data_IF_259666456180
#
_entry.id   IF_259666456180
#
_cell.length_a   1.000
_cell.length_b   1.000
_cell.length_c   1.000
_cell.angle_alpha   90.00
_cell.angle_beta   90.00
_cell.angle_gamma   90.00
#
_symmetry.space_group_name_H-M   'P 1'
#
loop_
_entity.id
_entity.type
_entity.pdbx_description
1 polymer ?
#
# COMPACT_ATOMS: atom_id res chain seq x y z
N UNK A 1 -49.15 10.41 10.31
CA UNK A 1 -48.07 9.21 9.67
C UNK A 1 -47.02 9.82 8.87
N UNK A 2 -45.96 10.72 9.16
CA UNK A 2 -44.97 11.02 8.09
C UNK A 2 -44.03 10.45 7.67
N UNK A 3 -43.56 9.95 6.42
CA UNK A 3 -42.16 8.91 6.30
C UNK A 3 -41.61 9.67 6.32
N UNK A 4 -40.33 9.81 6.93
CA UNK A 4 -39.35 10.13 7.51
C UNK A 4 -38.01 9.48 6.31
N UNK A 5 -37.97 10.29 4.92
CA UNK A 5 -37.40 9.57 4.12
C UNK A 5 -35.56 9.63 4.57
N UNK A 6 -34.89 8.29 4.59
CA UNK A 6 -33.81 8.20 4.79
C UNK A 6 -32.67 8.70 3.95
N UNK A 7 -32.26 9.50 3.79
CA UNK A 7 -31.12 10.03 2.98
C UNK A 7 -29.76 9.31 3.51
N UNK A 8 -29.37 8.54 2.73
CA UNK A 8 -28.53 7.41 3.25
C UNK A 8 -26.74 8.09 2.54
N UNK A 9 -26.23 9.10 3.73
CA UNK A 9 -25.10 9.63 3.81
C UNK A 9 -24.30 8.89 3.52
N UNK A 10 -23.37 8.77 2.19
CA UNK A 10 -21.87 7.93 1.98
C UNK A 10 -21.06 8.55 2.98
N UNK A 11 -20.51 7.45 3.80
CA UNK A 11 -19.40 8.36 4.86
C UNK A 11 -17.83 7.81 4.10
N UNK A 12 -17.28 8.90 3.55
CA UNK A 12 -15.82 8.85 2.79
C UNK A 12 -15.09 8.98 3.96
N UNK A 13 -14.35 7.83 4.33
CA UNK A 13 -13.68 7.74 5.90
C UNK A 13 -12.55 8.02 4.75
N UNK A 14 -11.75 9.05 5.42
CA UNK A 14 -10.73 10.16 4.92
C UNK A 14 -9.48 9.21 6.39
N UNK A 15 -8.76 8.60 5.39
CA UNK A 15 -7.40 8.40 6.53
C UNK A 15 -6.28 8.82 6.05
N UNK A 16 -5.88 9.80 7.49
CA UNK A 16 -4.73 10.40 7.65
C UNK A 16 -3.72 9.43 8.17
N UNK A 17 -2.62 9.22 7.39
CA UNK A 17 -1.22 8.37 8.16
C UNK A 17 -0.13 9.56 8.48
N UNK A 18 -0.13 9.73 10.15
CA UNK A 18 0.87 10.30 10.56
C UNK A 18 1.65 9.53 11.18
N UNK A 19 3.13 9.71 10.65
CA UNK A 19 4.38 8.94 11.03
C UNK A 19 3.73 7.41 11.29
N UNK A 20 3.88 6.22 9.92
CA UNK A 20 3.70 4.87 10.05
C UNK A 20 4.82 4.03 10.76
N UNK A 21 5.03 2.97 11.24
CA UNK A 21 5.89 2.49 11.97
C UNK A 21 6.64 2.35 10.72
N UNK A 22 8.28 1.65 11.18
CA UNK A 22 8.53 1.84 9.68
C UNK A 22 8.92 0.37 8.78
N UNK A 23 9.10 1.30 7.75
CA UNK A 23 8.23 0.17 6.78
C UNK A 23 9.37 -0.86 6.16
N UNK A 24 9.41 -2.10 6.22
CA UNK A 24 9.89 -3.49 6.14
C UNK A 24 10.02 -4.39 4.96
N UNK A 25 11.36 -3.80 4.22
CA UNK A 25 12.12 -4.47 3.20
C UNK A 25 11.79 -5.94 3.66
N UNK A 26 11.28 -7.08 2.64
CA UNK A 26 11.76 -8.28 2.62
C UNK A 26 13.19 -8.69 2.60
N UNK A 27 13.26 -9.87 2.99
CA UNK A 27 14.37 -10.64 3.16
C UNK A 27 14.48 -10.66 1.95
N UNK A 28 13.86 -11.07 0.68
CA UNK A 28 14.26 -11.24 -0.86
C UNK A 28 14.61 -9.91 -1.27
N UNK A 29 14.05 -8.27 -1.05
CA UNK A 29 14.56 -7.28 -1.90
C UNK A 29 15.80 -6.79 -0.61
N UNK A 30 16.09 -7.02 0.31
CA UNK A 30 17.40 -6.73 0.92
C UNK A 30 18.48 -7.51 -0.19
N UNK A 31 18.29 -8.88 0.27
CA UNK A 31 19.52 -9.21 -0.80
C UNK A 31 19.30 -8.99 -2.31
N UNK A 32 18.17 -8.74 -3.27
CA UNK A 32 18.45 -8.76 -4.31
C UNK A 32 19.50 -6.66 -4.49
N UNK A 33 18.47 -5.70 -3.21
CA UNK A 33 19.24 -4.19 -3.30
C UNK A 33 20.69 -4.78 -3.17
N UNK A 34 21.38 -5.62 -2.48
CA UNK A 34 22.75 -5.97 -2.29
C UNK A 34 23.21 -6.56 -3.20
N UNK A 35 23.06 -7.11 -3.74
CA UNK A 35 23.60 -8.04 -5.20
C UNK A 35 23.54 -6.87 -6.52
N UNK A 36 22.55 -6.12 -6.28
CA UNK A 36 22.60 -4.63 -7.50
C UNK A 36 23.46 -3.78 -7.03
N UNK A 37 23.61 -3.22 -5.70
CA UNK A 37 24.72 -1.93 -4.96
C UNK A 37 25.88 -2.30 -5.00
N UNK A 38 26.18 -3.63 -4.45
CA UNK A 38 28.01 -3.95 -4.06
C UNK A 38 28.39 -5.33 -4.50
N UNK A 39 27.37 -5.96 -5.36
CA UNK A 39 27.97 -7.22 -6.40
C UNK A 39 27.30 -7.69 -7.59
N UNK A 40 27.11 -6.41 -8.02
CA UNK A 40 27.57 -5.82 -9.40
C UNK A 40 26.52 -6.95 -10.01
N UNK A 41 24.97 -7.27 -9.68
CA UNK A 41 23.82 -7.72 -9.92
C UNK A 41 23.54 -6.85 -10.59
N UNK A 42 22.54 -7.17 -11.56
CA UNK A 42 21.30 -6.51 -12.76
C UNK A 42 20.00 -6.59 -11.58
N UNK A 43 19.23 -5.31 -10.87
CA UNK A 43 18.14 -5.54 -10.59
C UNK A 43 17.34 -4.43 -11.66
N UNK A 44 16.45 -5.06 -12.16
CA UNK A 44 15.50 -4.60 -12.68
C UNK A 44 14.43 -3.72 -11.68
N UNK A 45 13.95 -2.57 -11.59
CA UNK A 45 13.17 -2.23 -10.46
C UNK A 45 11.55 -2.90 -11.62
N UNK A 46 10.29 -2.92 -11.25
CA UNK A 46 9.44 -3.37 -11.65
C UNK A 46 8.67 -2.31 -11.85
N UNK A 47 8.49 -2.41 -13.21
CA UNK A 47 7.37 -1.38 -13.93
C UNK A 47 6.21 -1.33 -13.50
N UNK A 48 5.55 -2.32 -12.45
CA UNK A 48 4.23 -1.96 -12.14
C UNK A 48 4.62 -2.33 -10.56
N UNK A 49 4.05 -2.16 -9.79
CA UNK A 49 3.81 -2.65 -8.31
C UNK A 49 2.39 -2.47 -8.09
N UNK A 50 2.26 -4.09 -7.09
CA UNK A 50 0.74 -3.87 -6.51
C UNK A 50 0.50 -4.02 -5.25
N UNK A 51 -0.44 -2.66 -4.66
CA UNK A 51 -0.87 -2.17 -3.41
C UNK A 51 -1.58 -3.46 -3.17
N UNK A 52 -1.14 -4.31 -1.81
CA UNK A 52 -2.07 -5.69 -1.25
C UNK A 52 -2.29 -4.88 0.20
N UNK A 53 -3.43 -5.84 0.87
CA UNK A 53 -3.77 -5.78 2.03
C UNK A 53 -4.47 -6.86 2.93
N UNK A 54 -3.36 -6.78 4.08
CA UNK A 54 -3.09 -8.26 4.63
C UNK A 54 -3.94 -7.92 6.05
N UNK A 55 -4.91 -9.37 6.65
CA UNK A 55 -5.66 -9.13 8.02
C UNK A 55 -4.43 -10.20 8.97
N UNK A 56 -3.39 -10.45 8.55
CA UNK A 56 -2.18 -10.64 9.52
C UNK A 56 -1.16 -9.75 8.42
N UNK A 57 -0.21 -9.27 9.29
CA UNK A 57 0.87 -8.52 9.00
C UNK A 57 1.84 -9.24 8.46
N UNK A 58 2.67 -9.35 6.97
CA UNK A 58 4.13 -9.99 7.00
C UNK A 58 4.75 -9.25 8.33
N UNK A 59 6.17 -10.12 8.20
CA UNK A 59 7.28 -9.92 8.50
C UNK A 59 8.32 -10.13 7.43
N UNK A 60 9.76 -10.19 7.77
CA UNK A 60 10.80 -9.72 6.74
C UNK A 60 11.09 -11.24 6.32
N UNK A 61 10.59 -12.19 6.71
CA UNK A 61 10.55 -13.27 6.33
C UNK A 61 9.61 -14.05 5.92
N UNK A 62 7.95 -13.55 6.43
CA UNK A 62 7.20 -14.29 6.14
C UNK A 62 5.74 -13.52 5.78
N UNK A 63 5.01 -13.86 4.49
CA UNK A 63 3.69 -12.86 3.98
C UNK A 63 2.70 -12.98 4.41
N UNK A 64 2.67 -12.90 5.27
CA UNK A 64 1.65 -12.61 6.15
C UNK A 64 0.06 -13.67 5.74
N UNK A 65 -0.61 -12.64 6.13
CA UNK A 65 -2.57 -13.26 5.01
C UNK A 65 -3.25 -12.48 4.63
N UNK A 66 -2.80 -12.17 3.10
CA UNK A 66 -3.49 -11.19 2.24
C UNK A 66 -4.99 -11.44 2.32
N UNK A 67 -6.31 -10.93 2.14
CA UNK A 67 -7.22 -10.39 2.18
C UNK A 67 -7.58 -11.55 0.94
N UNK A 68 -8.99 -11.87 0.83
CA UNK A 68 -9.36 -12.77 -0.18
C UNK A 68 -10.88 -12.87 -0.29
N UNK A 69 -11.11 -13.31 -1.94
CA UNK A 69 -12.59 -12.80 -1.51
C UNK A 69 -13.55 -11.31 -1.73
N UNK A 70 -14.63 -11.65 -1.71
CA UNK A 70 -15.50 -10.29 -1.76
C UNK A 70 -15.07 -9.49 -2.88
N UNK A 71 -14.85 -9.54 -4.07
CA UNK A 71 -14.41 -9.03 -5.24
C UNK A 71 -12.92 -8.37 -4.91
N UNK A 72 -12.37 -8.34 -3.68
CA UNK A 72 -10.99 -8.09 -3.46
C UNK A 72 -9.92 -8.16 -4.72
N UNK A 73 -9.34 -7.37 -4.88
CA UNK A 73 -7.72 -7.32 -5.98
C UNK A 73 -6.78 -6.13 -5.53
N UNK A 74 -5.53 -6.80 -5.83
CA UNK A 74 -4.22 -5.93 -5.66
C UNK A 74 -4.77 -4.85 -6.39
N UNK A 75 -4.15 -3.44 -6.51
CA UNK A 75 -4.38 -2.23 -7.10
C UNK A 75 -2.96 -1.82 -8.00
N UNK A 76 -2.98 -1.85 -9.17
CA UNK A 76 -1.96 -1.82 -9.71
C UNK A 76 -1.56 -0.11 -9.54
N UNK A 77 0.00 0.05 -9.32
CA UNK A 77 0.49 0.98 -9.64
C UNK A 77 1.82 1.42 -10.62
N UNK A 78 1.92 1.92 -11.69
CA UNK A 78 2.75 1.97 -11.97
C UNK A 78 4.11 2.73 -11.78
N UNK A 79 5.38 1.95 -11.50
CA UNK A 79 6.21 2.74 -10.98
C UNK A 79 6.87 3.65 -11.50
N UNK A 80 6.54 4.93 -11.48
CA UNK A 80 7.06 6.08 -12.09
C UNK A 80 7.22 7.20 -11.51
N UNK A 81 7.73 8.32 -11.73
CA UNK A 81 7.54 10.08 -10.85
C UNK A 81 6.19 10.56 -10.56
N UNK A 82 5.50 10.00 -11.93
CA UNK A 82 4.45 10.41 -11.82
C UNK A 82 3.37 9.81 -10.87
N UNK A 83 3.63 8.45 -10.41
CA UNK A 83 2.46 7.75 -9.99
C UNK A 83 3.06 8.07 -7.95
N UNK A 84 4.60 7.84 -8.00
CA UNK A 84 5.53 7.71 -6.72
C UNK A 84 5.82 9.43 -6.66
N UNK A 85 5.98 9.89 -5.21
CA UNK A 85 6.12 10.91 -4.58
C UNK A 85 7.88 10.69 -4.40
N UNK A 86 9.07 12.01 -4.98
CA UNK A 86 10.39 11.70 -4.57
C UNK A 86 10.65 11.88 -2.91
N UNK A 87 11.37 11.75 -2.53
CA UNK A 87 11.74 11.72 -0.95
C UNK A 87 11.78 13.28 -0.49
N UNK A 88 11.74 14.70 -1.52
CA UNK A 88 11.55 15.68 -0.77
C UNK A 88 10.29 16.36 -0.10
N UNK A 89 9.14 15.78 -0.72
CA UNK A 89 8.08 15.68 -0.68
C UNK A 89 6.71 15.09 -1.14
N UNK A 90 5.81 15.04 -0.34
CA UNK A 90 4.58 14.55 -1.14
C UNK A 90 4.17 15.35 -1.88
N UNK A 91 3.64 14.02 -3.48
CA UNK A 91 3.34 14.87 -4.76
C UNK A 91 4.37 15.11 -5.27
N UNK A 92 5.65 14.76 -5.07
CA UNK A 92 6.42 15.38 -6.31
C UNK A 92 6.86 14.26 -7.37
N UNK A 93 7.09 15.09 -8.29
CA UNK A 93 7.41 14.44 -9.72
C UNK A 93 8.56 13.89 -10.35
N UNK A 94 9.72 14.61 -9.47
CA UNK A 94 10.88 14.71 -9.97
C UNK A 94 11.64 13.45 -8.95
N UNK A 95 12.80 13.32 -9.68
CA UNK A 95 13.50 12.30 -8.70
C UNK A 95 13.94 12.66 -7.41
N UNK A 96 14.24 11.67 -6.78
CA UNK A 96 14.59 11.66 -4.96
C UNK A 96 15.52 12.56 -4.63
N UNK A 97 15.73 13.68 -4.04
CA UNK A 97 16.42 14.34 -3.41
C UNK A 97 16.71 14.77 -1.53
N UNK A 98 15.05 14.35 -1.38
CA UNK A 98 15.34 14.37 0.20
C UNK A 98 16.25 13.29 0.99
N UNK A 99 16.19 13.86 1.96
CA UNK A 99 16.88 13.08 3.18
C UNK A 99 16.04 12.00 4.74
N UNK A 100 15.36 12.20 4.48
CA UNK A 100 14.29 11.11 4.66
C UNK A 100 13.92 10.02 4.42
N UNK A 101 14.00 9.48 3.49
CA UNK A 101 14.07 8.28 3.10
C UNK A 101 12.41 7.84 2.66
N UNK A 102 11.38 9.17 2.83
CA UNK A 102 10.11 8.43 3.03
C UNK A 102 9.54 8.69 1.34
N UNK A 103 8.59 7.80 0.60
CA UNK A 103 7.66 8.01 -0.51
C UNK A 103 6.56 7.95 -0.27
N UNK A 104 5.49 8.31 -1.14
CA UNK A 104 3.94 8.20 -1.05
C UNK A 104 3.69 8.08 -2.53
N UNK A 105 2.19 7.36 -2.48
CA UNK A 105 1.44 7.41 -3.43
C UNK A 105 1.04 9.57 -3.93
N UNK A 106 1.28 9.62 -5.25
CA UNK A 106 0.48 10.66 -5.42
C UNK A 106 -0.67 10.85 -6.01
N UNK A 107 -1.30 10.01 -6.38
CA UNK A 107 -2.84 9.99 -6.72
C UNK A 107 -3.85 8.90 -5.78
N UNK A 108 -4.94 8.76 -5.71
CA UNK A 108 -5.67 8.13 -4.90
C UNK A 108 -5.40 6.79 -5.25
N UNK A 109 -5.93 5.78 -4.46
CA UNK A 109 -5.44 4.15 -4.72
C UNK A 109 -6.64 3.55 -4.10
N UNK A 110 -7.94 3.23 -5.08
CA UNK A 110 -8.94 2.67 -4.25
C UNK A 110 -9.30 1.27 -5.24
N UNK A 111 -9.66 0.39 -4.09
CA UNK A 111 -9.73 -0.80 -4.26
C UNK A 111 -11.22 -1.45 -4.89
N UNK A 112 -11.46 -2.23 -5.37
CA UNK A 112 -12.86 -2.45 -5.85
C UNK A 112 -13.82 -2.49 -4.34
N UNK A 113 -14.96 -2.29 -4.89
CA UNK A 113 -15.90 -2.26 -3.85
C UNK A 113 -15.99 -3.50 -3.04
N UNK A 114 -16.00 -3.91 -2.12
CA UNK A 114 -16.13 -5.17 -1.13
C UNK A 114 -17.16 -6.06 -1.71
N UNK A 115 -18.02 -7.33 -2.18
CA UNK A 115 -19.17 -7.61 -2.08
C UNK A 115 -19.27 -8.80 -1.20
N UNK A 116 -18.31 -8.91 0.12
CA UNK A 116 -18.49 -9.57 0.92
C UNK A 116 -17.42 -8.68 1.94
N UNK A 117 -17.49 -9.01 3.23
CA UNK A 117 -16.64 -8.80 4.54
C UNK A 117 -15.18 -9.40 3.98
N UNK A 118 -14.17 -7.87 4.09
CA UNK A 118 -13.11 -8.99 4.06
C UNK A 118 -12.06 -8.56 5.44
N UNK A 119 -12.76 -8.70 6.24
CA UNK A 119 -12.38 -8.66 7.53
C UNK A 119 -11.42 -7.48 8.28
N UNK A 120 -11.01 -7.37 9.01
CA UNK A 120 -10.09 -6.31 9.61
C UNK A 120 -8.36 -6.42 9.11
N UNK A 121 -7.96 -5.25 8.56
CA UNK A 121 -7.02 -5.38 7.75
C UNK A 121 -5.88 -4.59 8.49
N UNK A 122 -4.85 -5.07 9.15
CA UNK A 122 -3.57 -4.48 9.77
C UNK A 122 -2.21 -4.25 9.14
N UNK A 123 -2.34 -4.54 7.77
CA UNK A 123 -1.01 -4.11 6.87
C UNK A 123 -1.30 -3.81 5.49
N UNK A 124 -0.56 -3.14 4.69
CA UNK A 124 -0.47 -3.22 3.23
C UNK A 124 0.82 -3.45 3.03
N UNK A 125 1.54 -3.74 1.85
CA UNK A 125 2.36 -3.75 1.05
C UNK A 125 2.46 -3.89 -0.33
N UNK A 126 3.88 -3.55 -0.95
CA UNK A 126 3.80 -4.08 -2.82
C UNK A 126 4.44 -5.64 -3.19
N UNK A 127 3.15 -5.80 -3.79
CA UNK A 127 3.72 -7.45 -4.63
C UNK A 127 4.14 -6.74 -5.69
N UNK A 128 4.69 -7.89 -6.66
CA UNK A 128 5.32 -7.66 -7.61
C UNK A 128 4.56 -8.23 -8.91
N UNK A 129 3.26 -8.78 -8.59
CA UNK A 129 2.38 -9.35 -9.65
C UNK A 129 0.80 -8.97 -9.20
N UNK A 130 -0.52 -9.00 -9.86
CA UNK A 130 -1.58 -8.92 -9.23
C UNK A 130 -2.28 -10.50 -8.62
N UNK A 131 -1.51 -11.28 -8.58
CA UNK A 131 -1.45 -12.31 -7.66
C UNK A 131 -0.28 -13.50 -7.62
N UNK A 132 -0.62 -13.54 -6.26
CA UNK A 132 1.22 -14.73 -6.31
C UNK A 132 2.03 -13.18 -5.80
N UNK A 133 3.38 -14.11 -6.20
CA UNK A 133 4.45 -12.97 -6.60
C UNK A 133 5.52 -12.78 -5.17
N UNK A 134 6.11 -11.97 -5.59
CA UNK A 134 6.94 -11.48 -4.25
C UNK A 134 6.44 -10.06 -3.59
N UNK A 135 6.66 -10.26 -1.90
CA UNK A 135 6.26 -9.11 -1.11
C UNK A 135 7.83 -7.85 -1.13
N UNK A 136 7.73 -7.07 -1.90
CA UNK A 136 9.00 -6.34 -1.22
C UNK A 136 9.31 -5.67 -0.27
N UNK A 137 8.28 -4.72 0.15
CA UNK A 137 8.04 -3.90 1.34
C UNK A 137 6.45 -3.91 1.74
N UNK A 138 6.60 -3.57 3.42
CA UNK A 138 4.87 -3.67 3.30
C UNK A 138 5.17 -2.54 5.23
N UNK A 139 4.21 -2.02 5.45
CA UNK A 139 3.95 -1.15 6.79
C UNK A 139 2.97 -1.56 6.96
N UNK A 140 2.48 -1.69 8.46
CA UNK A 140 1.55 -1.10 9.28
C UNK A 140 0.67 0.03 9.69
N UNK A 141 -1.15 -0.63 9.07
CA UNK A 141 -1.84 0.68 9.31
C UNK A 141 -1.28 0.96 11.29
N UNK A 142 -1.71 2.23 11.36
CA UNK A 142 -1.40 3.34 13.11
C UNK A 142 -2.88 2.81 13.51
N UNK A 143 -3.52 2.39 12.20
CA UNK A 143 -5.37 2.04 13.03
C UNK A 143 -5.66 0.89 12.07
N UNK A 144 -5.76 -0.11 12.87
CA UNK A 144 -6.68 -1.52 11.82
C UNK A 144 -8.16 -0.86 11.37
N UNK A 145 -8.21 -1.64 10.26
CA UNK A 145 -9.52 -1.26 9.32
C UNK A 145 -10.48 -1.87 9.09
N UNK A 146 -11.46 -2.47 9.75
CA UNK A 146 -12.59 -3.29 8.99
C UNK A 146 -13.32 -2.97 8.12
N UNK A 147 -13.25 -4.02 6.90
CA UNK A 147 -13.76 -3.71 5.34
C UNK A 147 -14.85 -4.65 5.21
N UNK A 148 -15.92 -3.85 5.67
CA UNK A 148 -17.40 -4.83 5.52
C UNK A 148 -18.15 -4.93 3.74
N UNK A 149 -18.86 -5.47 3.85
CA UNK A 149 -19.73 -5.46 2.22
C UNK A 149 -20.02 -4.63 2.40
N UNK A 150 -19.98 -3.53 0.94
CA UNK A 150 -20.45 -2.38 0.30
C UNK A 150 -19.56 -1.45 0.48
N UNK A 151 -18.71 -1.46 1.30
CA UNK A 151 -17.43 -0.28 1.40
C UNK A 151 -16.32 -0.41 0.62
N UNK A 152 -15.64 0.75 0.27
CA UNK A 152 -14.39 0.56 -0.60
C UNK A 152 -13.44 1.09 -0.28
N UNK A 153 -11.87 0.20 0.32
CA UNK A 153 -11.14 0.85 0.86
C UNK A 153 -10.46 1.60 0.02
N UNK A 154 -10.12 2.50 0.55
CA UNK A 154 -9.17 3.40 -0.51
C UNK A 154 -8.00 3.82 0.29
N UNK A 155 -7.02 4.09 -0.58
CA UNK A 155 -5.63 5.20 0.20
C UNK A 155 -5.83 6.87 -0.90
N UNK A 156 -6.19 7.97 0.49
CA UNK A 156 -5.61 9.21 -0.38
C UNK A 156 -4.85 9.36 -0.88
N UNK A 157 -4.04 10.46 -1.69
CA UNK A 157 -2.78 10.58 -2.15
C UNK A 157 -1.92 11.28 -0.58
N UNK A 158 -0.76 10.57 -1.04
CA UNK A 158 -0.01 10.79 0.30
C UNK A 158 -0.42 9.51 1.18
N UNK A 159 -1.29 9.34 1.52
CA UNK A 159 -1.81 7.95 2.41
C UNK A 159 -0.80 6.57 2.58
N UNK A 160 -0.62 6.20 1.43
CA UNK A 160 0.22 5.34 1.06
C UNK A 160 1.74 5.34 1.22
N UNK A 161 2.34 5.58 2.52
CA UNK A 161 3.38 5.52 2.51
C UNK A 161 4.64 4.31 3.16
N UNK A 162 5.92 4.80 2.64
CA UNK A 162 6.80 3.65 2.85
C UNK A 162 8.14 4.70 3.15
N UNK A 163 8.89 4.13 4.11
CA UNK A 163 10.57 4.54 4.34
C UNK A 163 11.38 3.54 4.61
N UNK A 164 12.33 4.08 3.79
CA UNK A 164 13.49 3.55 3.47
C UNK A 164 14.40 3.69 4.46
N UNK A 165 15.06 4.36 5.57
CA UNK A 165 15.72 4.53 6.24
C UNK A 165 15.21 5.56 8.02
N UNK A 166 15.84 5.21 8.93
CA UNK A 166 15.44 5.08 10.28
C UNK A 166 16.35 6.13 11.32
#
# INVERSE_FOLDING_TARGET
MTFFKRLSMALVLLVASVAAYPAAMTDTLENSVIDWLLRGQAFTPPATVWVALFTTCPTDSTAGTEVTGGSYARVSIASSLANWAGTQSSGSTVASSGTGGTTSNNATVPFPPATADWGTVNCFGLMSASSGGTLYIYTALTTPRTITNGSTASFAAAALTFQIDN
#
